data_IF_613275853160
#
_entry.id   IF_613275853160
#
_cell.length_a   1.000
_cell.length_b   1.000
_cell.length_c   1.000
_cell.angle_alpha   90.00
_cell.angle_beta   90.00
_cell.angle_gamma   90.00
#
_symmetry.space_group_name_H-M   'P 1'
#
loop_
_entity.id
_entity.type
_entity.pdbx_description
1 polymer ?
#
# COMPACT_ATOMS: atom_id res chain seq x y z
N UNK A 1 -7.70 2.45 32.92
CA UNK A 1 -7.43 1.33 33.22
C UNK A 1 -7.20 0.57 31.90
N UNK A 2 -6.18 0.64 31.48
CA UNK A 2 -5.11 0.25 30.36
C UNK A 2 -4.38 -1.25 30.35
N UNK A 3 -5.40 -2.19 29.59
CA UNK A 3 -5.54 -3.52 29.71
C UNK A 3 -4.74 -3.56 28.09
N UNK A 4 -3.26 -3.30 28.00
CA UNK A 4 -2.35 -3.67 27.09
C UNK A 4 -2.79 -5.20 26.59
N UNK A 5 -4.05 -5.52 25.63
CA UNK A 5 -4.14 -6.67 25.18
C UNK A 5 -3.06 -7.21 24.85
N UNK A 6 -2.38 -8.20 25.05
CA UNK A 6 -1.16 -8.59 24.29
C UNK A 6 -1.74 -9.32 23.52
N UNK A 7 -1.28 -9.10 22.04
CA UNK A 7 -1.46 -9.69 20.57
C UNK A 7 -0.52 -10.56 20.08
N UNK A 8 -0.21 -11.39 19.35
CA UNK A 8 0.73 -12.26 18.66
C UNK A 8 0.44 -12.19 17.16
N UNK A 9 1.16 -11.67 16.19
CA UNK A 9 1.05 -11.62 15.30
C UNK A 9 1.41 -12.76 14.59
N UNK A 10 0.57 -13.00 13.27
CA UNK A 10 0.93 -14.22 12.67
C UNK A 10 1.87 -14.29 11.52
N UNK A 11 2.24 -14.83 10.76
CA UNK A 11 3.17 -15.30 10.18
C UNK A 11 2.38 -14.33 9.05
N UNK A 12 2.99 -13.49 7.73
CA UNK A 12 2.15 -13.20 6.67
C UNK A 12 1.50 -14.40 6.19
N UNK A 13 1.78 -15.76 5.60
CA UNK A 13 1.42 -16.50 5.34
C UNK A 13 -0.20 -16.89 5.94
N UNK A 14 -0.16 -16.58 6.74
CA UNK A 14 -1.46 -17.56 7.58
C UNK A 14 -2.42 -15.74 7.57
N UNK A 15 -1.88 -14.72 7.92
CA UNK A 15 -2.76 -13.17 7.60
C UNK A 15 -3.03 -13.60 6.25
N UNK A 16 -2.41 -13.76 4.99
CA UNK A 16 -2.98 -13.42 3.63
C UNK A 16 -3.89 -15.23 3.55
N UNK A 17 -3.53 -15.98 4.21
CA UNK A 17 -4.40 -17.15 3.90
C UNK A 17 -6.25 -16.75 4.91
N UNK A 18 -6.15 -15.67 6.10
CA UNK A 18 -7.39 -15.16 6.58
C UNK A 18 -7.87 -14.62 5.60
N UNK A 19 -6.76 -13.34 4.82
CA UNK A 19 -7.67 -12.45 3.92
C UNK A 19 -8.42 -13.17 2.84
N UNK A 20 -7.59 -14.45 2.35
CA UNK A 20 -8.05 -14.71 1.27
C UNK A 20 -9.57 -15.64 1.30
N UNK A 21 -9.59 -16.42 2.81
CA UNK A 21 -10.59 -16.37 3.15
C UNK A 21 -12.15 -15.57 3.53
N UNK A 22 -11.62 -14.56 4.07
CA UNK A 22 -12.68 -13.45 3.64
C UNK A 22 -13.38 -13.08 2.68
N UNK A 23 -12.46 -12.77 1.42
CA UNK A 23 -13.08 -12.59 0.24
C UNK A 23 -13.64 -13.50 -0.62
N UNK A 24 -13.24 -14.76 0.02
CA UNK A 24 -13.85 -15.33 -0.90
C UNK A 24 -15.24 -16.14 -0.33
N UNK A 25 -15.40 -15.98 1.42
CA UNK A 25 -16.84 -15.36 2.04
C UNK A 25 -17.56 -14.84 1.70
N UNK A 26 -17.26 -13.64 1.12
CA UNK A 26 -18.12 -12.25 0.60
C UNK A 26 -18.02 -12.15 -0.73
N UNK A 27 -17.67 -13.64 -1.54
CA UNK A 27 -17.85 -13.64 -3.28
C UNK A 27 -17.14 -12.90 -3.62
N UNK A 28 -15.69 -12.10 -2.97
CA UNK A 28 -14.99 -11.13 -3.93
C UNK A 28 -13.65 -11.88 -4.30
N UNK A 29 -13.28 -11.57 -5.53
CA UNK A 29 -12.05 -12.47 -6.28
C UNK A 29 -10.98 -12.74 -5.01
N UNK A 30 -10.41 -13.70 -4.68
CA UNK A 30 -9.07 -14.15 -3.53
C UNK A 30 -8.01 -14.20 -4.15
N UNK A 31 -7.50 -14.26 -5.91
CA UNK A 31 -6.50 -13.57 -6.57
C UNK A 31 -6.43 -12.03 -6.54
N UNK A 32 -5.07 -12.05 -5.85
CA UNK A 32 -4.70 -10.45 -5.46
C UNK A 32 -3.71 -9.67 -6.63
N UNK A 33 -3.91 -8.78 -6.43
CA UNK A 33 -3.18 -7.52 -7.18
C UNK A 33 -2.33 -6.59 -6.11
N UNK A 34 -1.51 -6.79 -5.52
CA UNK A 34 -0.80 -5.97 -4.90
C UNK A 34 -0.22 -4.75 -5.44
N UNK A 35 -0.51 -3.57 -4.62
CA UNK A 35 -0.07 -2.29 -5.03
C UNK A 35 0.35 -1.38 -4.04
N UNK A 36 1.26 -0.31 -4.18
CA UNK A 36 1.88 0.66 -3.30
C UNK A 36 1.56 2.02 -3.74
N UNK A 37 2.15 3.11 -2.91
CA UNK A 37 2.10 4.28 -3.38
C UNK A 37 2.03 4.85 -4.66
N UNK A 38 2.95 4.56 -4.69
CA UNK A 38 3.95 5.30 -6.31
C UNK A 38 2.81 4.21 -7.41
N UNK A 39 1.62 3.52 -7.04
CA UNK A 39 0.85 2.73 -8.28
C UNK A 39 -0.59 3.09 -8.22
N UNK A 40 -0.65 4.05 -7.30
CA UNK A 40 -2.26 4.37 -6.81
C UNK A 40 -2.25 5.76 -7.87
N UNK A 41 -3.36 5.35 -9.07
CA UNK A 41 -4.16 6.83 -9.71
C UNK A 41 -5.36 7.18 -9.14
N UNK A 42 -5.58 8.22 -8.88
CA UNK A 42 -6.50 9.43 -8.85
C UNK A 42 -6.06 10.48 -9.88
N UNK A 43 -7.70 10.49 -10.61
CA UNK A 43 -8.20 11.27 -11.67
C UNK A 43 -9.19 12.29 -11.35
N UNK A 44 -9.66 13.31 -12.02
CA UNK A 44 -10.82 14.12 -11.68
C UNK A 44 -11.86 13.52 -12.33
N UNK A 45 -13.15 13.29 -12.24
CA UNK A 45 -14.04 12.60 -12.68
C UNK A 45 -15.25 13.61 -12.54
N UNK A 46 -14.87 13.90 -14.40
CA UNK A 46 -16.05 15.18 -14.66
C UNK A 46 -17.26 14.89 -14.26
N UNK A 47 -17.67 13.37 -14.55
CA UNK A 47 -18.96 13.15 -13.81
C UNK A 47 -19.85 13.77 -13.14
N UNK A 48 -19.12 14.46 -11.83
CA UNK A 48 -18.83 14.72 -10.43
C UNK A 48 -18.26 15.89 -10.05
N UNK A 49 -19.23 17.16 -9.85
CA UNK A 49 -18.44 18.55 -9.27
C UNK A 49 -17.24 17.79 -8.30
N UNK A 50 -16.08 18.19 -7.95
CA UNK A 50 -15.07 17.84 -7.17
C UNK A 50 -14.71 16.19 -6.72
N UNK A 51 -15.29 15.62 -7.82
CA UNK A 51 -15.24 13.94 -7.59
C UNK A 51 -14.06 13.26 -8.27
N UNK A 52 -13.60 12.47 -7.81
CA UNK A 52 -12.27 11.73 -7.88
C UNK A 52 -12.76 10.07 -8.60
N UNK A 53 -11.82 9.97 -9.40
CA UNK A 53 -11.54 8.65 -9.71
C UNK A 53 -10.71 7.68 -9.06
N UNK A 54 -10.77 6.62 -8.28
CA UNK A 54 -9.65 5.89 -8.23
C UNK A 54 -9.15 4.74 -9.63
N UNK A 55 -7.90 4.80 -9.38
CA UNK A 55 -7.57 3.48 -10.48
C UNK A 55 -6.29 2.97 -10.26
N UNK A 56 -5.64 2.07 -10.42
CA UNK A 56 -4.15 1.47 -10.11
C UNK A 56 -3.41 1.54 -11.45
N UNK A 57 -2.07 1.03 -11.34
CA UNK A 57 -1.08 1.40 -12.07
C UNK A 57 -0.11 0.56 -12.03
N UNK A 58 0.24 -1.10 -12.61
CA UNK A 58 1.14 -1.56 -12.06
C UNK A 58 2.08 -1.86 -13.41
N UNK A 59 2.14 -1.40 -14.78
CA UNK A 59 2.74 -2.02 -15.63
C UNK A 59 3.85 -0.86 -16.15
N UNK A 60 4.11 0.80 -15.45
CA UNK A 60 5.06 1.21 -15.72
C UNK A 60 5.98 1.42 -14.29
N UNK A 61 4.96 0.62 -13.45
CA UNK A 61 5.91 0.60 -11.84
C UNK A 61 5.50 -0.71 -11.32
N UNK A 62 5.85 -1.31 -11.84
CA UNK A 62 5.51 -3.25 -11.27
C UNK A 62 6.20 -3.28 -9.72
N UNK A 63 5.70 -3.75 -8.75
CA UNK A 63 6.18 -4.09 -7.57
C UNK A 63 6.59 -4.87 -7.63
N UNK A 64 7.70 -5.40 -7.42
CA UNK A 64 8.68 -6.58 -7.42
C UNK A 64 8.03 -7.50 -6.81
N UNK A 65 8.93 -8.90 -7.05
CA UNK A 65 8.10 -10.09 -6.52
C UNK A 65 8.65 -10.25 -4.83
N UNK A 66 7.32 -10.46 -3.97
CA UNK A 66 7.57 -10.54 -2.59
C UNK A 66 7.63 -9.33 -1.70
N UNK A 67 6.81 -8.28 -2.55
CA UNK A 67 6.57 -6.49 -2.41
C UNK A 67 5.83 -6.22 -0.70
N UNK A 68 4.60 -7.44 -1.11
CA UNK A 68 3.84 -7.49 -0.10
C UNK A 68 3.96 -7.98 1.52
N UNK A 69 4.67 -8.97 1.30
CA UNK A 69 5.86 -9.93 1.96
C UNK A 69 6.64 -9.07 2.77
N UNK A 70 7.22 -7.96 2.48
CA UNK A 70 7.90 -6.82 2.56
C UNK A 70 7.35 -6.22 3.63
N UNK A 71 6.62 -5.59 2.57
CA UNK A 71 5.57 -4.65 3.63
C UNK A 71 4.61 -5.02 4.69
N UNK A 72 3.86 -5.77 4.77
CA UNK A 72 4.00 -6.66 5.80
C UNK A 72 4.83 -7.03 6.83
N UNK A 73 6.11 -7.37 7.14
CA UNK A 73 7.10 -7.99 7.79
C UNK A 73 7.51 -6.51 8.43
N UNK A 74 8.01 -5.41 7.52
CA UNK A 74 8.18 -4.23 7.77
C UNK A 74 6.99 -3.64 9.05
N UNK A 75 5.68 -3.49 8.40
CA UNK A 75 4.83 -2.76 9.34
C UNK A 75 4.73 -3.84 10.68
N UNK A 76 5.09 -5.23 10.31
CA UNK A 76 5.15 -6.31 11.92
C UNK A 76 6.03 -5.70 13.19
N UNK A 77 6.55 -5.43 12.47
CA UNK A 77 7.82 -4.41 13.12
C UNK A 77 7.23 -3.49 14.51
N UNK A 78 6.07 -2.80 13.94
CA UNK A 78 5.10 -1.71 14.40
C UNK A 78 4.30 -2.24 15.69
N UNK A 79 4.34 -1.52 17.09
CA UNK A 79 3.23 -1.62 17.73
C UNK A 79 1.80 -0.72 17.50
N UNK A 80 1.48 -0.69 16.03
CA UNK A 80 0.27 0.17 15.49
C UNK A 80 -0.33 -0.70 14.60
N UNK A 81 -1.88 -0.84 14.30
CA UNK A 81 -2.48 -1.87 13.41
C UNK A 81 -1.94 -2.09 12.38
N UNK A 82 -2.23 -3.54 11.61
CA UNK A 82 -1.85 -3.78 10.34
C UNK A 82 -3.12 -3.86 10.12
N UNK A 83 -3.08 -3.38 8.35
CA UNK A 83 -4.52 -2.91 7.51
C UNK A 83 -4.44 -3.99 6.20
N UNK A 84 -5.03 -5.26 6.16
CA UNK A 84 -5.20 -5.74 4.72
C UNK A 84 -6.24 -5.11 3.99
N UNK A 85 -6.11 -3.83 2.93
CA UNK A 85 -7.09 -2.96 2.46
C UNK A 85 -7.36 -3.46 0.98
N UNK A 86 -8.69 -3.68 0.95
CA UNK A 86 -8.98 -3.58 -0.90
C UNK A 86 -9.80 -2.67 -1.65
N UNK A 87 -8.93 -1.66 -2.56
CA UNK A 87 -9.70 -0.59 -3.20
C UNK A 87 -10.58 -0.93 -4.32
N UNK A 88 -11.11 -2.42 -4.58
CA UNK A 88 -11.64 -2.98 -5.69
C UNK A 88 -10.98 -4.26 -6.60
N UNK A 89 -11.75 -4.28 -7.81
CA UNK A 89 -11.47 -5.49 -8.43
C UNK A 89 -11.01 -5.09 -9.54
N UNK A 90 -10.26 -5.77 -10.24
CA UNK A 90 -9.75 -5.61 -11.92
C UNK A 90 -9.39 -6.66 -12.39
N UNK A 91 -10.25 -6.94 -13.58
CA UNK A 91 -9.91 -8.43 -14.50
C UNK A 91 -9.83 -9.77 -13.12
N UNK A 92 -10.92 -9.67 -12.69
CA UNK A 92 -11.44 -10.65 -11.80
C UNK A 92 -10.08 -10.93 -10.90
N UNK A 93 -9.48 -10.13 -10.35
CA UNK A 93 -8.57 -10.09 -9.13
C UNK A 93 -9.14 -8.78 -8.12
N UNK A 94 -8.81 -9.05 -6.95
CA UNK A 94 -8.63 -8.07 -5.77
C UNK A 94 -7.49 -7.13 -6.16
N UNK A 95 -7.06 -5.60 -5.87
CA UNK A 95 -6.53 -4.69 -5.74
C UNK A 95 -6.93 -4.25 -4.24
N UNK A 96 -5.10 -4.51 -3.80
CA UNK A 96 -5.01 -4.95 -2.44
C UNK A 96 -3.66 -4.09 -1.95
N UNK A 97 -3.71 -3.65 -0.70
CA UNK A 97 -2.63 -2.99 -0.05
C UNK A 97 -2.48 -3.23 0.87
N UNK A 98 -1.53 -3.27 1.83
CA UNK A 98 -1.20 -3.52 3.22
C UNK A 98 -0.84 -1.90 3.94
N UNK A 99 -2.10 -1.83 4.87
CA UNK A 99 -1.31 -0.40 5.58
C UNK A 99 -1.10 -0.50 6.73
N UNK A 100 -0.52 0.72 7.90
CA UNK A 100 0.13 0.51 8.84
C UNK A 100 0.23 2.11 9.69
N UNK A 101 -1.33 2.13 10.43
CA UNK A 101 -0.91 3.26 11.74
C UNK A 101 -1.45 3.21 12.99
N UNK A 102 -1.35 3.63 13.59
CA UNK A 102 -2.15 4.27 14.89
C UNK A 102 -3.68 4.70 14.79
N UNK A 103 -3.83 5.50 13.26
CA UNK A 103 -5.08 5.85 13.03
C UNK A 103 -5.90 4.40 12.80
N UNK A 104 -5.78 3.59 12.75
CA UNK A 104 -6.68 2.88 12.43
C UNK A 104 -7.30 2.37 13.76
N UNK A 105 -6.57 2.40 15.04
CA UNK A 105 -6.96 1.80 16.43
C UNK A 105 -8.66 2.38 16.28
N UNK A 106 -8.49 3.37 16.14
CA UNK A 106 -10.30 4.03 16.18
C UNK A 106 -11.15 3.36 15.43
N UNK A 107 -10.26 3.23 14.09
CA UNK A 107 -11.21 1.94 12.69
C UNK A 107 -11.63 0.89 12.98
N UNK A 108 -11.17 0.18 13.55
CA UNK A 108 -11.06 -1.34 14.16
C UNK A 108 -12.55 -1.28 14.31
N UNK A 109 -13.47 -0.58 14.56
CA UNK A 109 -14.82 -0.80 14.85
C UNK A 109 -15.43 -0.02 13.58
N UNK A 110 -15.52 0.86 12.73
CA UNK A 110 -15.86 1.30 11.77
C UNK A 110 -16.59 0.22 10.75
N UNK A 111 -17.46 0.68 10.48
CA UNK A 111 -18.16 -0.09 8.98
C UNK A 111 -17.24 -0.46 8.32
N UNK A 112 -17.47 -2.04 8.28
CA UNK A 112 -16.51 -2.26 7.19
C UNK A 112 -15.19 -3.45 7.01
N UNK A 113 -14.46 -2.88 8.01
CA UNK A 113 -13.78 -3.29 8.71
C UNK A 113 -13.77 -4.83 9.37
N UNK A 114 -13.39 -5.47 9.54
CA UNK A 114 -13.05 -6.93 10.23
C UNK A 114 -12.08 -7.20 11.48
N UNK A 115 -11.89 -6.58 12.82
CA UNK A 115 -10.70 -6.55 13.06
C UNK A 115 -10.44 -7.83 14.04
N UNK A 116 -9.33 -8.18 14.15
CA UNK A 116 -8.44 -9.14 14.94
C UNK A 116 -7.82 -8.52 15.46
N UNK A 117 -7.93 -8.39 16.71
CA UNK A 117 -7.89 -7.69 18.03
C UNK A 117 -6.21 -8.51 18.48
N UNK A 118 -6.66 -10.05 18.24
CA UNK A 118 -5.53 -11.09 19.05
C UNK A 118 -4.42 -10.86 18.23
N UNK A 119 -4.48 -10.31 17.06
CA UNK A 119 -3.36 -9.84 15.98
C UNK A 119 -2.82 -8.68 16.24
N UNK A 120 -3.62 -7.68 16.34
CA UNK A 120 -3.42 -6.14 16.19
C UNK A 120 -3.20 -6.41 14.39
N UNK A 121 -4.67 -6.62 14.16
CA UNK A 121 -4.62 -6.39 12.57
C UNK A 121 -6.34 -5.94 12.58
N UNK A 122 -6.42 -5.61 11.09
CA UNK A 122 -7.91 -5.54 10.56
C UNK A 122 -8.07 -5.85 9.18
N UNK A 123 -9.24 -6.29 8.56
CA UNK A 123 -9.51 -6.48 6.92
C UNK A 123 -10.34 -5.73 6.74
N UNK A 124 -10.19 -5.42 5.66
CA UNK A 124 -11.04 -4.28 4.74
C UNK A 124 -11.65 -4.63 3.78
N UNK A 125 -12.37 -5.32 3.24
CA UNK A 125 -12.70 -5.83 1.56
C UNK A 125 -13.37 -5.13 1.44
N UNK A 126 -13.67 -3.65 1.56
CA UNK A 126 -14.43 -2.49 0.72
C UNK A 126 -15.88 -3.22 0.12
N UNK A 127 -16.26 -2.39 -1.16
CA UNK A 127 -17.02 -2.89 -1.96
C UNK A 127 -16.78 -3.53 -3.12
N UNK A 128 -17.99 -4.04 -3.72
CA UNK A 128 -17.06 -4.88 -5.31
C UNK A 128 -17.43 -4.07 -5.96
N UNK A 129 -16.19 -2.83 -6.35
CA UNK A 129 -16.72 -2.21 -6.83
C UNK A 129 -14.94 -2.66 -8.17
N UNK A 130 -15.45 -2.45 -9.38
CA UNK A 130 -14.34 -2.00 -10.61
C UNK A 130 -13.90 -1.14 -10.90
N UNK A 131 -12.12 -0.97 -10.50
CA UNK A 131 -11.47 0.26 -10.73
C UNK A 131 -10.51 -0.32 -11.56
N UNK A 132 -10.11 0.72 -12.81
CA UNK A 132 -9.32 0.16 -14.09
C UNK A 132 -7.89 0.30 -13.40
N UNK A 133 -7.13 -0.18 -14.27
CA UNK A 133 -6.09 0.10 -14.67
C UNK A 133 -5.69 0.77 -15.96
N UNK A 134 -4.66 1.71 -15.32
CA UNK A 134 -4.17 2.77 -16.29
C UNK A 134 -2.96 2.47 -16.92
N UNK A 135 -3.37 2.14 -17.96
CA UNK A 135 -2.66 2.22 -19.10
C UNK A 135 -1.88 2.95 -20.24
N UNK A 136 -2.60 4.12 -19.69
CA UNK A 136 -1.89 5.60 -20.81
C UNK A 136 -1.27 6.12 -19.66
N UNK A 137 -0.14 6.45 -20.48
CA UNK A 137 1.17 6.97 -19.93
C UNK A 137 0.92 8.68 -19.14
N UNK A 138 -0.02 9.20 -20.46
CA UNK A 138 -0.22 10.74 -19.92
C UNK A 138 -1.36 10.98 -18.67
N UNK A 139 -2.11 9.91 -19.07
CA UNK A 139 -2.81 10.04 -17.72
C UNK A 139 -2.79 9.58 -16.20
N UNK A 140 -1.58 8.45 -16.79
CA UNK A 140 -0.43 8.22 -15.48
C UNK A 140 0.28 9.72 -15.09
N UNK A 141 0.59 10.38 -15.49
CA UNK A 141 1.44 11.50 -15.79
C UNK A 141 1.36 12.22 -14.72
N UNK A 142 -0.10 12.55 -15.34
CA UNK A 142 -1.33 13.75 -15.09
C UNK A 142 -2.44 13.57 -13.62
N UNK A 143 -1.73 12.85 -13.22
CA UNK A 143 -2.77 11.81 -11.85
C UNK A 143 -2.55 12.84 -10.97
N UNK A 144 -3.20 12.94 -9.46
CA UNK A 144 -3.27 13.27 -8.85
C UNK A 144 -2.44 12.89 -7.37
N UNK A 145 -1.17 13.46 -7.27
CA UNK A 145 0.14 13.06 -6.31
C UNK A 145 -0.53 13.60 -5.24
N UNK A 146 -1.05 14.78 -4.62
CA UNK A 146 -1.05 15.48 -3.58
C UNK A 146 -2.56 16.47 -3.14
N UNK A 147 -3.01 16.11 -2.03
CA UNK A 147 -3.98 16.49 -1.25
C UNK A 147 -5.48 15.48 -2.00
N UNK A 148 -4.70 14.06 -2.11
CA UNK A 148 -5.75 12.91 -2.33
C UNK A 148 -6.86 12.96 -1.52
N UNK A 149 -8.23 12.59 -2.17
CA UNK A 149 -9.53 12.48 -1.65
C UNK A 149 -9.51 10.88 -0.36
N UNK A 150 -8.72 9.94 -0.53
CA UNK A 150 -8.30 8.79 0.79
C UNK A 150 -7.32 8.88 1.73
N UNK A 151 -7.26 9.52 2.60
CA UNK A 151 -5.85 9.68 3.38
C UNK A 151 -5.76 8.32 3.71
N UNK A 152 -6.73 7.11 4.00
CA UNK A 152 -6.13 5.81 4.55
C UNK A 152 -4.78 4.90 3.77
N UNK A 153 -5.37 5.35 2.69
CA UNK A 153 -4.38 4.90 1.41
C UNK A 153 -2.63 5.75 1.67
N UNK A 154 -2.52 7.06 2.40
CA UNK A 154 -1.51 7.52 2.22
C UNK A 154 -0.36 6.60 3.85
N UNK A 155 -1.07 5.80 4.17
CA UNK A 155 -0.25 4.88 5.35
C UNK A 155 0.54 3.60 4.66
N UNK A 156 0.22 3.31 3.31
CA UNK A 156 0.41 2.16 2.40
C UNK A 156 2.43 2.58 2.31
N UNK A 157 3.23 1.54 2.34
CA UNK A 157 4.09 1.38 1.64
C UNK A 157 4.40 1.89 0.51
N UNK A 158 5.90 2.79 0.48
CA UNK A 158 6.40 3.30 -1.32
C UNK A 158 6.94 2.11 -1.85
N UNK A 159 6.73 1.95 -2.99
CA UNK A 159 7.84 1.06 -3.31
C UNK A 159 9.31 1.20 -3.33
N UNK A 160 9.68 2.61 -3.09
CA UNK A 160 10.87 2.83 -2.74
C UNK A 160 11.87 2.31 -1.52
N UNK A 161 10.32 2.57 -0.54
CA UNK A 161 11.16 1.62 0.21
C UNK A 161 11.25 0.06 0.30
N UNK A 162 10.58 -0.57 -0.83
CA UNK A 162 10.37 -2.12 -0.94
C UNK A 162 11.53 -2.09 -1.43
N UNK A 163 12.13 -1.46 -2.32
CA UNK A 163 13.48 -1.41 -2.97
C UNK A 163 14.37 -1.10 -2.32
N UNK A 164 14.45 -0.28 -1.15
CA UNK A 164 15.64 0.54 -0.58
C UNK A 164 15.44 -0.89 0.72
N UNK A 165 14.66 -2.15 1.17
CA UNK A 165 15.00 -3.22 1.87
C UNK A 165 15.54 -4.61 1.10
N UNK A 166 14.71 -4.30 -0.08
CA UNK A 166 15.65 -5.28 -1.24
C UNK A 166 17.27 -5.09 -1.25
N UNK A 167 17.56 -3.92 -1.56
CA UNK A 167 18.82 -3.41 -1.69
C UNK A 167 20.28 -3.53 -0.07
N UNK A 168 19.25 -3.17 1.15
CA UNK A 168 20.02 -3.13 2.14
C UNK A 168 19.12 -3.85 3.34
N UNK A 169 18.61 -4.63 2.90
CA UNK A 169 17.74 -5.05 4.53
C UNK A 169 16.51 -4.70 5.48
N UNK A 170 17.20 -3.21 4.96
CA UNK A 170 16.19 -2.32 6.00
C UNK A 170 15.38 -0.82 4.85
N UNK A 171 14.55 -0.35 5.33
CA UNK A 171 14.04 0.89 4.94
C UNK A 171 15.39 2.32 5.64
N UNK A 172 15.68 2.74 4.57
CA UNK A 172 16.59 3.99 4.62
C UNK A 172 15.82 5.09 5.23
N UNK A 173 16.37 5.91 6.68
CA UNK A 173 15.93 6.91 7.10
C UNK A 173 16.29 8.44 6.10
N UNK A 174 15.52 9.12 6.64
CA UNK A 174 14.75 10.23 5.49
C UNK A 174 16.30 11.16 5.13
N UNK A 175 17.48 10.91 6.66
CA UNK A 175 18.53 11.82 6.62
C UNK A 175 19.29 11.14 5.36
N UNK A 176 19.19 9.51 5.78
CA UNK A 176 19.98 8.41 4.88
C UNK A 176 19.76 9.00 3.09
N UNK A 177 18.16 8.63 2.80
CA UNK A 177 17.79 8.74 1.32
C UNK A 177 18.54 10.46 1.33
N UNK A 178 18.51 11.26 1.76
CA UNK A 178 18.94 12.65 1.47
C UNK A 178 20.39 12.83 1.20
N UNK A 179 21.18 11.82 1.92
CA UNK A 179 22.41 11.41 1.92
C UNK A 179 22.91 11.12 0.22
N UNK A 180 22.09 9.49 -0.04
CA UNK A 180 22.37 8.69 -1.30
C UNK A 180 22.22 9.91 -2.43
N UNK A 181 20.67 10.79 -2.25
CA UNK A 181 20.74 11.62 -3.31
C UNK A 181 21.58 12.67 -3.65
N UNK A 182 22.28 13.25 -2.66
CA UNK A 182 23.97 14.29 -2.79
C UNK A 182 24.54 13.32 -3.35
N UNK A 183 24.93 11.62 -3.22
CA UNK A 183 25.97 11.15 -3.25
C UNK A 183 26.06 10.47 -4.66
N UNK A 184 24.46 10.91 -5.18
CA UNK A 184 24.54 10.60 -6.63
C UNK A 184 24.53 11.83 -7.50
N UNK A 185 24.00 12.96 -7.33
CA UNK A 185 24.32 13.78 -7.83
C UNK A 185 25.94 14.42 -7.77
N UNK A 186 26.49 14.42 -6.73
CA UNK A 186 28.26 14.06 -7.23
C UNK A 186 29.10 13.17 -7.77
N UNK A 187 28.60 11.91 -8.08
CA UNK A 187 28.94 10.99 -8.60
C UNK A 187 28.79 11.59 -10.54
N UNK A 188 27.64 12.31 -10.61
CA UNK A 188 26.63 12.82 -11.98
C UNK A 188 27.97 13.92 -12.23
N UNK A 189 28.11 14.61 -11.49
CA UNK A 189 28.63 15.73 -11.37
C UNK A 189 30.77 15.72 -11.86
N UNK A 190 31.02 14.83 -10.78
CA UNK A 190 32.36 14.15 -10.85
C UNK A 190 32.92 13.31 -12.07
N UNK A 191 31.77 12.27 -12.27
CA UNK A 191 31.84 11.27 -13.41
C UNK A 191 31.81 12.31 -14.82
N UNK A 192 31.60 13.85 -14.72
CA UNK A 192 31.65 14.27 -16.01
C UNK A 192 32.66 15.15 -16.36
N UNK A 193 33.67 14.96 -15.53
CA UNK A 193 35.01 15.30 -15.81
C UNK A 193 36.15 14.84 -16.36
N UNK A 194 35.84 13.46 -16.98
CA UNK A 194 36.36 12.54 -17.69
C UNK A 194 36.33 12.52 -19.40
N UNK A 195 35.47 13.09 -19.88
CA UNK A 195 35.39 13.56 -21.15
C UNK A 195 36.06 14.47 -21.81
#
# INVERSE_FOLDING_TARGET
>A
MDRKSTYIRPAFTDALVAWRQLLALRGLPADLIWIFDENICFESDPSQPNGFRLGFQTAFTPPPLDAERIAYEYFAEFDAPVVFYRIGSATGKSVCLVLCDSWFESRMDAAGFVPKREWLMSFFPGQATEIPEVTDKERWKNRIVRERPLHDLDFCMTLRSVHEWLAHGRVLSTYERSALKVLHLWRRVMGREKD
#
